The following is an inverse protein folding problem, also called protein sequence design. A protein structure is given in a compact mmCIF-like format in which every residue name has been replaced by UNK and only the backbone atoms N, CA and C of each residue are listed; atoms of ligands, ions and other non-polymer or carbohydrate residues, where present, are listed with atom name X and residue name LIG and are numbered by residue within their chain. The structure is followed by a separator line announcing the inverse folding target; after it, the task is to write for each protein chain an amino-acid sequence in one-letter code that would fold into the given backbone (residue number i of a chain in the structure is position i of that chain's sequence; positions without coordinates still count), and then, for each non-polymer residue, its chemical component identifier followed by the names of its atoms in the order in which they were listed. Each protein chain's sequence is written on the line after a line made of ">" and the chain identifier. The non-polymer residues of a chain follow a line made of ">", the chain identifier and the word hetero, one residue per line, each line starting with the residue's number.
data_IF_215736323467
#
_entry.id   IF_215736323467
#
_cell.length_a   1.000
_cell.length_b   1.000
_cell.length_c   1.000
_cell.angle_alpha   90.00
_cell.angle_beta   90.00
_cell.angle_gamma   90.00
#
_symmetry.space_group_name_H-M   'P 1'
#
loop_
_entity.id
_entity.type
_entity.pdbx_description
1 polymer ?
#
# COMPACT_ATOMS: atom_id res chain seq x y z
N UNK A 1 -50.70 -24.07 -25.61
CA UNK A 1 -49.88 -25.11 -26.20
C UNK A 1 -48.92 -24.61 -27.23
N UNK A 2 -48.31 -23.81 -26.74
CA UNK A 2 -47.05 -22.54 -27.47
C UNK A 2 -45.75 -22.47 -27.03
N UNK A 3 -46.00 -22.74 -25.74
CA UNK A 3 -44.74 -22.90 -24.29
C UNK A 3 -43.66 -23.92 -24.67
N UNK A 4 -45.03 -24.98 -24.76
CA UNK A 4 -44.10 -26.54 -24.42
C UNK A 4 -43.57 -26.73 -26.12
N UNK A 5 -43.82 -26.18 -27.02
CA UNK A 5 -42.90 -26.11 -28.67
C UNK A 5 -41.80 -25.71 -28.49
N UNK A 6 -41.77 -24.36 -27.94
CA UNK A 6 -40.80 -23.84 -27.61
C UNK A 6 -39.53 -23.94 -26.81
N UNK A 7 -40.03 -24.92 -25.64
CA UNK A 7 -39.08 -25.56 -25.17
C UNK A 7 -38.25 -26.64 -25.70
N UNK A 8 -39.09 -27.60 -26.13
CA UNK A 8 -38.77 -28.66 -27.15
C UNK A 8 -37.99 -28.74 -28.36
N UNK A 9 -37.81 -27.26 -29.44
CA UNK A 9 -37.33 -26.85 -30.14
C UNK A 9 -35.92 -26.58 -30.16
N UNK A 10 -35.33 -26.08 -28.50
CA UNK A 10 -33.93 -25.55 -28.32
C UNK A 10 -33.40 -26.81 -27.18
N UNK A 11 -33.74 -27.81 -26.77
CA UNK A 11 -33.47 -28.99 -26.05
C UNK A 11 -32.59 -29.69 -26.96
N UNK A 12 -31.31 -29.71 -26.78
CA UNK A 12 -30.76 -30.56 -27.75
C UNK A 12 -30.66 -31.79 -27.61
N UNK A 13 -30.41 -32.68 -28.32
CA UNK A 13 -30.99 -34.32 -28.00
C UNK A 13 -30.04 -34.76 -26.93
N UNK A 14 -28.81 -34.37 -26.86
CA UNK A 14 -27.49 -34.84 -25.73
C UNK A 14 -28.38 -34.42 -24.33
N UNK A 15 -29.02 -33.47 -24.01
CA UNK A 15 -29.21 -32.56 -22.91
C UNK A 15 -30.44 -33.86 -22.45
N UNK A 16 -31.90 -34.42 -23.05
CA UNK A 16 -32.52 -35.12 -23.24
C UNK A 16 -32.22 -36.38 -22.64
N UNK A 17 -31.27 -36.73 -23.13
CA UNK A 17 -29.90 -38.16 -22.99
C UNK A 17 -29.70 -37.87 -21.52
N UNK A 18 -28.91 -36.87 -21.12
CA UNK A 18 -28.12 -36.88 -19.93
C UNK A 18 -29.18 -36.88 -18.84
N UNK A 19 -30.27 -35.88 -18.82
CA UNK A 19 -31.49 -35.70 -17.73
C UNK A 19 -31.97 -37.29 -18.01
N UNK A 20 -32.51 -37.89 -18.99
CA UNK A 20 -32.64 -39.64 -18.83
C UNK A 20 -31.98 -40.60 -18.20
N UNK A 21 -30.59 -40.41 -18.73
CA UNK A 21 -29.33 -41.27 -17.80
C UNK A 21 -29.41 -40.17 -16.40
N UNK A 22 -29.58 -39.54 -15.98
CA UNK A 22 -29.81 -38.81 -14.25
C UNK A 22 -30.75 -39.42 -13.81
N UNK A 23 -31.85 -39.19 -14.43
CA UNK A 23 -33.29 -40.23 -13.64
C UNK A 23 -33.24 -41.42 -13.90
N UNK A 24 -32.96 -41.95 -14.89
CA UNK A 24 -32.55 -43.81 -14.60
C UNK A 24 -31.59 -43.98 -13.32
N UNK A 25 -30.43 -43.47 -13.65
CA UNK A 25 -29.52 -43.68 -12.16
C UNK A 25 -30.05 -43.20 -10.84
N UNK A 26 -31.20 -41.86 -10.70
CA UNK A 26 -31.63 -41.78 -9.32
C UNK A 26 -32.80 -43.05 -9.76
N UNK A 27 -33.45 -43.45 -10.59
CA UNK A 27 -34.94 -44.65 -10.53
C UNK A 27 -34.32 -46.08 -9.97
N UNK A 28 -33.05 -46.05 -10.11
CA UNK A 28 -32.87 -47.36 -9.86
C UNK A 28 -31.86 -47.36 -8.32
N UNK A 29 -32.66 -48.50 -7.33
CA UNK A 29 -32.06 -47.82 -6.47
C UNK A 29 -30.71 -48.80 -5.89
N UNK A 30 -30.42 -50.55 -6.65
CA UNK A 30 -29.52 -51.15 -7.34
C UNK A 30 -28.27 -50.05 -7.54
N UNK A 31 -28.15 -49.53 -8.55
CA UNK A 31 -27.38 -48.61 -8.93
C UNK A 31 -26.83 -47.22 -7.91
N UNK A 32 -27.85 -46.75 -7.18
CA UNK A 32 -27.15 -45.86 -5.80
C UNK A 32 -26.72 -46.45 -5.11
N UNK A 33 -26.60 -48.01 -4.62
CA UNK A 33 -26.04 -49.14 -3.65
C UNK A 33 -24.47 -49.38 -4.17
N UNK A 34 -24.63 -49.00 -5.68
CA UNK A 34 -23.34 -49.08 -6.06
C UNK A 34 -22.28 -47.94 -5.81
N UNK A 35 -22.62 -47.13 -6.23
CA UNK A 35 -22.55 -45.69 -6.33
C UNK A 35 -21.97 -45.04 -4.81
N UNK A 36 -22.75 -45.67 -4.29
CA UNK A 36 -22.18 -45.16 -2.40
C UNK A 36 -21.63 -46.03 -2.02
N UNK A 37 -20.96 -47.04 -2.76
CA UNK A 37 -19.61 -48.18 -2.59
C UNK A 37 -18.38 -47.88 -3.20
N UNK A 38 -18.37 -47.40 -4.45
CA UNK A 38 -17.77 -46.16 -4.44
C UNK A 38 -16.74 -45.78 -3.54
N UNK A 39 -16.42 -45.80 -3.02
CA UNK A 39 -15.57 -45.86 -1.60
C UNK A 39 -14.25 -44.31 -2.14
N UNK A 40 -14.72 -43.43 -2.35
CA UNK A 40 -14.03 -42.39 -2.49
C UNK A 40 -13.03 -42.02 -1.64
N UNK A 41 -11.78 -43.28 -1.49
CA UNK A 41 -10.42 -43.40 -0.59
C UNK A 41 -9.95 -41.95 -0.98
N UNK A 42 -9.64 -41.85 -2.36
CA UNK A 42 -8.97 -39.77 -2.37
C UNK A 42 -9.35 -39.06 -1.79
N UNK A 43 -11.08 -39.14 -2.01
CA UNK A 43 -11.47 -37.90 -1.80
C UNK A 43 -11.98 -38.09 -0.23
N UNK A 44 -11.81 -38.86 0.41
CA UNK A 44 -11.32 -38.86 2.28
C UNK A 44 -9.95 -38.25 2.98
N UNK A 45 -9.31 -39.14 1.64
CA UNK A 45 -7.84 -38.47 1.96
C UNK A 45 -7.32 -37.20 2.02
N UNK A 46 -8.06 -36.58 0.93
CA UNK A 46 -7.92 -35.21 0.42
C UNK A 46 -8.70 -33.94 0.94
N UNK A 47 -10.30 -34.63 1.52
CA UNK A 47 -11.17 -33.85 2.73
C UNK A 47 -9.83 -33.74 4.38
N UNK A 48 -9.55 -34.74 4.58
CA UNK A 48 -8.45 -34.72 5.55
C UNK A 48 -7.25 -34.18 5.36
N UNK A 49 -6.55 -34.27 4.28
CA UNK A 49 -5.14 -33.25 4.31
C UNK A 49 -6.07 -31.85 3.77
N UNK A 50 -7.02 -31.63 3.43
CA UNK A 50 -7.42 -30.29 3.01
C UNK A 50 -8.28 -29.89 4.74
N UNK A 51 -8.75 -30.64 5.68
CA UNK A 51 -9.04 -29.88 6.64
C UNK A 51 -7.59 -29.92 7.62
N UNK A 52 -6.40 -30.49 7.30
CA UNK A 52 -5.53 -29.98 8.04
C UNK A 52 -4.49 -28.82 7.95
N UNK A 53 -4.58 -29.07 6.28
CA UNK A 53 -4.16 -27.51 5.58
C UNK A 53 -4.67 -26.21 6.12
N UNK A 54 -6.24 -26.43 6.56
CA UNK A 54 -7.11 -25.50 7.09
C UNK A 54 -6.67 -25.13 8.36
N UNK A 55 -6.61 -25.91 9.51
CA UNK A 55 -6.27 -26.13 10.44
C UNK A 55 -4.95 -25.65 10.73
N UNK A 56 -3.17 -25.92 9.61
CA UNK A 56 -2.18 -25.09 9.62
C UNK A 56 -2.14 -23.92 9.30
N UNK A 57 -3.50 -23.35 8.78
CA UNK A 57 -3.73 -22.07 7.82
C UNK A 57 -4.35 -21.22 9.20
N UNK A 58 -4.82 -21.59 10.26
CA UNK A 58 -5.63 -21.20 10.55
C UNK A 58 -4.42 -20.99 12.40
N UNK A 59 -3.88 -22.11 12.56
CA UNK A 59 -2.71 -21.34 13.01
C UNK A 59 -1.69 -20.40 12.85
N UNK A 60 -1.49 -20.32 11.48
CA UNK A 60 -0.18 -19.86 11.37
C UNK A 60 -1.18 -17.92 10.99
N UNK A 61 -2.78 -18.03 10.56
CA UNK A 61 -3.00 -16.87 10.81
C UNK A 61 -3.26 -15.99 12.62
N UNK A 62 -3.50 -16.93 13.13
CA UNK A 62 -3.51 -16.72 15.03
C UNK A 62 -2.10 -16.24 15.33
N UNK A 63 -0.90 -16.74 14.80
CA UNK A 63 0.71 -16.36 14.64
C UNK A 63 0.71 -15.16 14.22
N UNK A 64 0.45 -15.08 13.11
CA UNK A 64 0.51 -13.45 11.97
C UNK A 64 -0.12 -12.23 12.99
N UNK A 65 -1.53 -13.01 12.96
CA UNK A 65 -2.39 -11.87 13.61
C UNK A 65 -1.51 -11.14 15.45
N UNK A 66 -1.45 -12.35 15.82
CA UNK A 66 0.10 -12.39 17.27
C UNK A 66 0.76 -11.30 17.84
N UNK A 67 1.55 -11.35 16.30
CA UNK A 67 3.17 -10.87 15.20
C UNK A 67 2.36 -9.39 15.12
N UNK A 68 1.55 -9.42 14.35
CA UNK A 68 1.35 -7.83 13.99
C UNK A 68 1.05 -6.81 15.07
N UNK A 69 0.06 -7.69 16.32
CA UNK A 69 -0.66 -7.03 17.08
C UNK A 69 1.16 -6.63 18.14
N UNK A 70 2.03 -7.21 18.30
CA UNK A 70 3.15 -7.07 18.96
C UNK A 70 4.01 -6.52 18.62
N UNK A 71 4.17 -5.93 17.39
CA UNK A 71 4.68 -4.56 16.56
C UNK A 71 3.98 -3.66 16.59
N UNK A 72 2.71 -3.89 16.86
CA UNK A 72 1.59 -2.27 16.63
C UNK A 72 2.15 -1.89 18.58
N UNK A 73 2.15 -2.79 19.20
CA UNK A 73 2.25 -2.62 20.71
C UNK A 73 3.38 -1.73 20.63
N UNK A 74 4.84 -2.24 20.12
CA UNK A 74 6.12 -1.83 20.09
C UNK A 74 6.21 -0.27 19.42
N UNK A 75 5.19 -0.27 18.22
CA UNK A 75 5.08 1.22 17.77
C UNK A 75 4.57 2.35 18.57
N UNK A 76 3.05 2.15 19.46
CA UNK A 76 2.75 2.41 20.25
C UNK A 76 4.05 3.41 21.20
N UNK A 77 4.19 2.16 22.21
CA UNK A 77 5.32 2.93 23.13
C UNK A 77 6.01 3.74 22.48
N UNK A 78 6.99 3.89 21.27
CA UNK A 78 7.49 4.18 20.50
C UNK A 78 7.09 5.97 19.86
N UNK A 79 5.67 6.14 20.13
CA UNK A 79 5.07 6.71 20.18
C UNK A 79 4.51 7.48 21.37
N UNK A 80 3.73 7.18 22.60
CA UNK A 80 4.16 7.60 23.39
C UNK A 80 5.22 7.91 24.41
N UNK A 81 6.31 7.64 23.92
CA UNK A 81 7.97 7.98 24.59
C UNK A 81 8.21 9.39 23.56
N UNK A 82 7.68 9.26 22.29
CA UNK A 82 8.64 10.55 21.73
C UNK A 82 8.15 11.92 21.81
N UNK A 83 9.00 12.97 22.13
CA UNK A 83 8.83 13.91 22.33
C UNK A 83 8.79 15.04 20.54
N UNK A 84 8.19 15.19 20.13
CA UNK A 84 8.07 16.13 18.63
C UNK A 84 9.18 17.18 18.38
N UNK A 85 9.17 17.90 19.93
CA UNK A 85 10.32 19.00 20.37
C UNK A 85 11.25 19.01 20.33
N UNK A 86 12.05 17.95 20.86
CA UNK A 86 13.08 17.42 21.42
C UNK A 86 14.32 18.05 20.70
N UNK A 87 15.52 18.13 20.79
CA UNK A 87 16.86 18.25 19.79
C UNK A 87 17.42 17.31 19.42
N UNK A 88 17.53 17.29 17.70
CA UNK A 88 17.97 16.35 16.59
C UNK A 88 19.05 15.78 17.29
N UNK A 89 19.73 15.55 17.90
CA UNK A 89 20.25 14.60 18.55
C UNK A 89 19.51 13.40 19.71
N UNK A 90 18.34 13.66 19.99
CA UNK A 90 17.49 13.24 20.88
C UNK A 90 16.72 12.41 19.54
N UNK A 91 16.18 12.64 18.77
CA UNK A 91 15.30 12.31 17.86
C UNK A 91 16.63 10.94 17.28
N UNK A 92 17.60 11.18 17.28
CA UNK A 92 18.02 10.29 16.32
C UNK A 92 17.71 9.15 16.84
N UNK A 93 17.35 8.45 18.30
CA UNK A 93 17.22 7.32 18.94
C UNK A 93 15.50 6.78 18.36
N UNK A 94 14.61 7.49 18.53
CA UNK A 94 13.62 7.60 17.81
C UNK A 94 13.51 7.39 16.34
N UNK A 95 14.52 8.25 15.73
CA UNK A 95 14.48 7.96 14.09
C UNK A 95 15.31 6.62 13.83
N UNK A 96 15.76 5.88 14.83
CA UNK A 96 16.69 4.48 14.55
C UNK A 96 15.32 3.35 14.56
N UNK A 97 15.16 3.78 15.60
CA UNK A 97 13.78 2.80 15.87
C UNK A 97 12.25 2.27 15.15
N UNK A 98 11.76 3.56 14.69
CA UNK A 98 10.98 3.70 13.89
C UNK A 98 11.55 3.22 12.63
N UNK A 99 12.98 2.94 12.16
CA UNK A 99 13.71 2.70 10.68
C UNK A 99 13.48 1.50 10.89
N UNK A 100 13.85 0.71 11.93
CA UNK A 100 13.78 -0.79 12.46
C UNK A 100 12.32 -0.91 12.36
N UNK A 101 11.66 -0.59 12.35
CA UNK A 101 10.06 -0.64 13.01
C UNK A 101 9.51 -0.51 11.45
N UNK A 102 9.34 0.26 10.72
CA UNK A 102 9.44 0.41 9.31
C UNK A 102 9.99 -0.47 8.40
N UNK A 103 10.65 -1.23 8.68
CA UNK A 103 10.94 -2.15 7.77
C UNK A 103 10.48 -3.32 7.90
N UNK A 104 9.93 -3.78 9.28
CA UNK A 104 8.84 -4.89 9.42
C UNK A 104 7.37 -4.74 9.24
N UNK A 105 6.86 -3.63 9.31
CA UNK A 105 5.43 -3.38 9.07
C UNK A 105 5.04 -3.92 7.36
N UNK A 106 4.29 -4.79 7.62
CA UNK A 106 3.81 -4.93 6.15
C UNK A 106 2.91 -4.18 5.39
N UNK A 107 1.99 -3.84 6.57
CA UNK A 107 1.14 -2.49 5.74
C UNK A 107 1.53 -0.95 5.88
N UNK A 108 0.95 -0.50 4.43
CA UNK A 108 1.37 1.28 4.75
C UNK A 108 0.36 1.69 4.68
N UNK A 109 -1.15 1.22 4.98
CA UNK A 109 -2.26 1.82 4.79
C UNK A 109 -2.24 2.69 6.11
N UNK A 110 -1.72 2.21 6.91
CA UNK A 110 -1.77 3.13 7.94
C UNK A 110 -0.72 4.60 8.66
N UNK A 111 0.19 4.73 7.37
CA UNK A 111 0.81 5.60 7.11
C UNK A 111 -0.14 6.68 6.55
N UNK A 112 -0.79 6.33 5.32
CA UNK A 112 -1.42 7.08 4.72
C UNK A 112 -3.05 8.26 5.65
N UNK A 113 -2.95 7.60 6.52
CA UNK A 113 -3.89 8.08 7.80
C UNK A 113 -3.43 9.11 8.49
N UNK A 114 -1.83 9.02 8.62
CA UNK A 114 -0.88 9.85 9.02
C UNK A 114 -0.70 11.44 8.47
N UNK A 115 -0.43 10.63 7.39
CA UNK A 115 -0.43 12.25 6.09
C UNK A 115 -2.24 13.31 6.22
N UNK A 116 -2.09 13.81 7.58
CA UNK A 116 -3.01 14.45 7.37
C UNK A 116 -2.62 15.99 8.57
N UNK A 117 -3.43 17.52 8.28
CA UNK A 117 -2.80 18.01 9.29
C UNK A 117 -3.81 18.10 10.22
N UNK A 118 -4.52 17.20 10.85
CA UNK A 118 -5.31 16.83 11.98
C UNK A 118 -4.20 15.65 12.20
N UNK A 119 -3.03 15.00 12.13
CA UNK A 119 -2.56 14.55 13.10
C UNK A 119 -1.58 14.96 13.67
N UNK A 120 -1.11 14.25 14.98
CA UNK A 120 -0.26 14.62 15.71
C UNK A 120 1.20 14.28 15.30
N UNK A 121 2.12 15.31 16.17
CA UNK A 121 3.28 15.65 15.17
C UNK A 121 4.45 14.36 15.13
N UNK A 122 4.19 13.63 16.13
CA UNK A 122 4.37 12.11 16.66
C UNK A 122 4.27 10.98 15.53
N UNK A 123 2.82 11.24 15.09
CA UNK A 123 2.28 10.55 13.94
C UNK A 123 2.97 10.26 12.57
N UNK A 124 2.84 11.86 12.69
CA UNK A 124 2.75 12.35 11.22
C UNK A 124 4.60 12.56 11.01
N UNK A 125 5.60 12.40 12.02
CA UNK A 125 7.18 12.23 11.83
C UNK A 125 7.62 10.46 11.79
N UNK A 126 6.32 9.83 12.14
CA UNK A 126 6.40 8.88 12.27
C UNK A 126 6.33 8.32 10.94
N UNK A 127 5.22 8.32 10.05
CA UNK A 127 5.01 8.94 8.55
C UNK A 127 6.01 8.98 7.87
N UNK A 128 6.47 10.35 8.20
CA UNK A 128 7.74 10.80 7.34
C UNK A 128 9.28 10.22 7.25
N UNK A 129 9.38 9.41 8.71
CA UNK A 129 10.50 8.20 9.12
C UNK A 129 10.07 6.82 7.84
N UNK A 130 9.19 6.44 8.19
CA UNK A 130 8.78 5.19 7.54
C UNK A 130 8.44 5.14 5.87
N UNK A 131 8.24 6.34 5.39
CA UNK A 131 7.91 6.75 4.08
C UNK A 131 9.42 6.88 2.96
N UNK A 132 9.96 7.65 3.82
CA UNK A 132 11.66 7.81 3.83
C UNK A 132 12.41 6.60 3.53
N UNK A 133 12.05 5.63 4.42
CA UNK A 133 12.60 4.15 4.39
C UNK A 133 12.50 3.45 3.51
N UNK A 134 11.20 3.04 3.63
CA UNK A 134 10.22 2.08 3.06
C UNK A 134 10.75 2.23 1.27
N UNK A 135 10.38 3.92 0.94
CA UNK A 135 9.63 4.42 -0.09
C UNK A 135 8.64 3.71 -0.97
N UNK A 136 7.26 3.59 -0.18
CA UNK A 136 6.41 3.25 -0.54
C UNK A 136 6.09 3.62 -1.98
N UNK A 137 5.98 2.96 -2.97
CA UNK A 137 5.82 4.18 -3.84
C UNK A 137 4.09 3.82 -4.39
N UNK A 138 3.23 3.25 -3.69
CA UNK A 138 1.77 2.98 -3.59
C UNK A 138 1.43 4.27 -2.90
N UNK A 139 1.79 5.15 -2.00
CA UNK A 139 1.53 6.29 -1.02
C UNK A 139 1.99 7.51 -1.85
N UNK A 140 2.91 7.35 -3.13
CA UNK A 140 3.36 8.48 -4.19
C UNK A 140 2.11 9.62 -4.31
N UNK A 141 0.94 9.51 -4.55
CA UNK A 141 -0.15 10.75 -4.32
C UNK A 141 -0.26 10.90 -3.31
N UNK A 142 -0.64 10.53 -2.24
CA UNK A 142 -1.03 10.82 -1.30
C UNK A 142 -0.08 11.43 -0.51
N UNK A 143 0.88 11.69 -0.31
CA UNK A 143 2.39 12.11 -0.03
C UNK A 143 2.43 13.61 -0.75
N UNK A 144 2.51 13.36 -2.32
CA UNK A 144 2.08 14.36 -3.10
C UNK A 144 1.16 15.82 -2.36
N UNK A 145 0.09 15.25 -2.46
CA UNK A 145 -0.71 15.54 -2.14
C UNK A 145 -0.93 16.45 -0.52
N UNK A 146 -0.56 15.77 0.28
CA UNK A 146 -0.11 16.06 2.01
C UNK A 146 1.00 17.38 1.86
N UNK A 147 1.99 17.11 1.00
CA UNK A 147 2.76 18.88 0.63
C UNK A 147 2.05 19.34 0.19
N UNK A 148 1.27 19.28 -0.66
CA UNK A 148 0.59 20.67 -1.31
C UNK A 148 -0.48 21.53 -0.38
N UNK A 149 -1.05 20.68 0.54
CA UNK A 149 -1.61 20.97 1.83
C UNK A 149 -0.76 22.14 2.61
N UNK A 150 0.38 21.12 3.49
CA UNK A 150 1.26 21.76 3.88
C UNK A 150 1.91 22.97 3.12
N UNK A 151 2.28 23.31 1.90
CA UNK A 151 2.38 24.04 1.37
C UNK A 151 1.36 25.23 1.09
N UNK A 152 0.10 25.13 1.32
CA UNK A 152 -1.02 25.97 1.04
C UNK A 152 -1.02 26.31 2.58
N UNK A 153 -0.84 25.96 3.90
CA UNK A 153 -0.87 26.48 5.33
C UNK A 153 0.42 27.39 5.31
N UNK A 154 0.14 28.69 5.84
CA UNK A 154 1.04 29.78 5.67
C UNK A 154 1.86 29.40 7.14
N UNK A 155 1.91 28.90 8.10
CA UNK A 155 2.61 28.00 9.00
C UNK A 155 3.45 26.23 9.05
N UNK A 156 3.11 25.59 7.43
CA UNK A 156 3.14 24.42 7.33
C UNK A 156 2.37 23.08 8.38
N UNK A 157 1.36 23.84 8.50
CA UNK A 157 0.91 22.67 9.41
C UNK A 157 1.17 22.82 11.03
N UNK A 158 2.30 23.90 11.35
CA UNK A 158 2.33 24.01 12.74
C UNK A 158 3.19 22.59 12.84
N UNK A 159 3.62 21.75 12.10
CA UNK A 159 5.01 20.98 12.31
C UNK A 159 6.35 21.32 12.13
N UNK A 160 7.27 20.75 12.35
CA UNK A 160 8.30 20.96 12.70
C UNK A 160 9.29 21.00 11.04
N UNK A 161 10.03 21.56 11.00
CA UNK A 161 10.93 22.18 10.02
C UNK A 161 11.93 20.42 9.33
N UNK A 162 12.23 19.91 10.42
CA UNK A 162 12.61 18.79 10.38
C UNK A 162 11.82 17.55 9.96
N UNK A 163 10.90 17.85 9.97
CA UNK A 163 9.78 16.95 9.70
C UNK A 163 8.94 16.73 8.13
N UNK A 164 8.90 18.41 7.83
CA UNK A 164 8.77 18.70 6.57
C UNK A 164 10.09 18.24 5.70
N UNK A 165 11.43 18.23 5.96
CA UNK A 165 12.16 18.28 5.48
C UNK A 165 12.14 16.59 5.15
N UNK A 166 12.09 15.83 6.36
CA UNK A 166 12.12 14.40 6.19
C UNK A 166 10.87 13.33 4.96
N UNK A 167 9.74 14.33 4.88
CA UNK A 167 8.75 13.76 4.19
C UNK A 167 8.96 14.68 2.38
N UNK A 168 9.69 15.85 2.53
CA UNK A 168 10.62 15.74 1.34
C UNK A 168 11.15 15.02 1.20
N UNK A 169 12.28 14.87 1.57
CA UNK A 169 13.48 13.77 1.27
C UNK A 169 12.49 12.39 1.17
N UNK A 170 11.63 12.11 1.44
CA UNK A 170 10.68 10.43 1.36
C UNK A 170 10.41 10.77 -0.15
N UNK A 171 9.62 11.85 -0.64
CA UNK A 171 8.95 11.70 -2.24
C UNK A 171 10.27 12.04 -2.98
N UNK A 172 11.68 12.23 -2.35
CA UNK A 172 12.43 12.47 -3.41
C UNK A 172 13.11 10.78 -3.72
N UNK A 173 13.57 9.84 -2.39
CA UNK A 173 13.30 8.49 -2.55
C UNK A 173 12.54 7.83 -3.13
N UNK A 174 11.25 7.95 -2.53
CA UNK A 174 10.16 7.26 -3.63
C UNK A 174 10.48 7.70 -5.03
N UNK A 175 10.55 8.55 -5.90
CA UNK A 175 10.61 9.29 -6.86
C UNK A 175 11.62 8.52 -7.50
N UNK A 176 12.99 8.22 -6.85
CA UNK A 176 13.78 7.18 -7.97
C UNK A 176 13.78 5.90 -7.44
N UNK A 177 12.85 5.28 -6.57
CA UNK A 177 12.50 4.20 -6.66
C UNK A 177 11.75 3.54 -7.72
N UNK A 178 10.80 4.67 -8.07
CA UNK A 178 9.75 4.61 -9.76
C UNK A 178 10.25 4.38 -10.70
N UNK A 179 10.75 6.20 -10.71
CA UNK A 179 11.32 5.98 -11.96
C UNK A 179 12.90 5.45 -12.51
N UNK A 180 14.03 5.70 -11.32
CA UNK A 180 15.29 4.47 -11.69
C UNK A 180 15.11 3.36 -11.61
N UNK A 181 14.39 3.03 -10.56
CA UNK A 181 14.42 1.32 -10.10
C UNK A 181 13.20 0.76 -10.82
N UNK A 182 12.75 1.16 -11.02
CA UNK A 182 11.08 0.71 -12.28
C UNK A 182 10.27 0.55 -11.28
N UNK A 183 10.39 0.55 -9.92
CA UNK A 183 9.03 -0.24 -9.31
C UNK A 183 7.86 0.72 -9.20
N UNK A 184 7.20 -0.44 -9.36
CA UNK A 184 5.32 -0.40 -9.64
C UNK A 184 4.82 0.31 -8.07
N UNK A 185 3.79 1.00 -8.31
CA UNK A 185 3.15 1.72 -9.26
C UNK A 185 4.00 2.48 -10.24
N UNK A 186 4.13 2.92 -11.38
CA UNK A 186 4.97 4.19 -12.00
C UNK A 186 3.88 4.85 -12.06
N UNK A 187 4.09 6.46 -11.41
CA UNK A 187 3.13 7.83 -11.32
C UNK A 187 3.17 7.91 -13.40
N UNK A 188 1.33 8.43 -13.53
CA UNK A 188 0.95 9.02 -14.36
C UNK A 188 1.50 10.39 -14.59
N UNK A 189 1.84 11.13 -16.24
CA UNK A 189 2.00 12.05 -16.18
C UNK A 189 1.68 13.53 -15.39
N UNK A 190 -0.07 13.24 -15.41
CA UNK A 190 -1.09 14.08 -14.71
C UNK A 190 -0.47 14.27 -12.60
N UNK A 191 0.20 12.94 -12.45
CA UNK A 191 1.16 12.68 -10.78
C UNK A 191 2.22 13.34 -10.89
N UNK A 192 2.85 13.08 -12.02
CA UNK A 192 4.01 13.84 -12.56
C UNK A 192 4.32 14.88 -12.41
N UNK A 193 3.13 15.88 -13.19
CA UNK A 193 3.41 17.56 -13.25
C UNK A 193 2.58 18.03 -11.77
N UNK A 194 2.02 17.33 -11.23
CA UNK A 194 1.05 17.52 -10.28
C UNK A 194 2.11 17.93 -9.26
N UNK A 195 3.11 17.28 -9.31
CA UNK A 195 4.31 16.89 -8.15
C UNK A 195 5.35 18.04 -8.63
N UNK A 196 5.46 18.90 -9.69
CA UNK A 196 6.37 19.47 -9.70
C UNK A 196 5.93 20.98 -9.23
N UNK A 197 4.25 21.04 -9.47
CA UNK A 197 3.64 22.31 -8.98
C UNK A 197 3.98 22.32 -7.16
N UNK A 198 3.79 21.13 -6.79
CA UNK A 198 3.63 21.23 -5.08
C UNK A 198 4.91 21.48 -4.95
N UNK A 199 5.88 20.85 -5.28
CA UNK A 199 7.40 21.13 -4.92
C UNK A 199 7.93 22.47 -5.22
N UNK A 200 7.20 22.83 -6.55
CA UNK A 200 7.66 24.83 -6.74
C UNK A 200 7.07 25.29 -5.70
N UNK A 201 5.71 25.38 -5.51
CA UNK A 201 4.88 25.68 -4.06
C UNK A 201 5.53 25.95 -3.19
N UNK A 202 6.04 24.76 -2.67
CA UNK A 202 6.47 24.62 -1.48
C UNK A 202 7.92 24.98 -1.37
N UNK A 203 8.77 25.10 -2.49
CA UNK A 203 9.83 25.95 -2.29
C UNK A 203 9.82 26.85 -2.30
N UNK A 204 8.38 27.93 -3.05
CA UNK A 204 8.46 29.29 -2.44
C UNK A 204 7.71 29.73 -1.33
N UNK A 205 7.93 28.89 -0.26
CA UNK A 205 7.03 28.72 0.87
C UNK A 205 8.37 29.69 1.82
N UNK A 206 7.37 30.68 2.35
CA UNK A 206 8.75 31.52 3.02
C UNK A 206 9.28 31.06 4.82
N UNK A 207 8.57 29.95 5.08
CA UNK A 207 9.02 28.87 6.06
C UNK A 207 10.27 27.95 5.53
N UNK A 208 10.46 27.54 4.44
CA UNK A 208 11.08 26.64 3.15
C UNK A 208 12.56 27.61 2.99
N UNK A 209 12.19 28.97 2.34
CA UNK A 209 13.01 29.67 2.37
C UNK A 209 13.80 30.16 3.57
N UNK A 210 13.12 30.36 4.67
CA UNK A 210 14.25 30.56 6.19
C UNK A 210 14.84 29.54 6.56
N UNK A 211 14.60 28.39 5.95
CA UNK A 211 15.03 26.92 6.42
C UNK A 211 17.02 26.94 5.97
N UNK A 212 17.57 27.33 6.83
CA UNK A 212 19.18 27.28 6.69
C UNK A 212 19.61 27.66 5.70
N UNK A 213 19.13 30.07 5.54
CA UNK A 213 19.56 30.62 4.63
C UNK A 213 20.67 30.46 4.19
N UNK A 214 21.54 30.19 4.94
CA UNK A 214 23.48 30.12 4.45
C UNK A 214 24.04 29.12 4.04
N UNK A 215 22.83 27.81 3.82
CA UNK A 215 23.14 26.57 3.70
C UNK A 215 21.78 26.02 2.75
N UNK A 216 21.36 26.34 1.68
CA UNK A 216 19.63 26.22 1.50
C UNK A 216 19.53 24.59 1.20
N UNK A 217 20.46 24.23 0.53
CA UNK A 217 20.38 22.90 0.01
C UNK A 217 20.43 22.14 1.41
N UNK A 218 21.35 22.38 2.36
CA UNK A 218 21.76 21.59 3.69
C UNK A 218 19.67 21.78 4.45
N UNK A 219 18.70 22.44 4.01
CA UNK A 219 17.06 22.28 4.60
C UNK A 219 16.28 21.43 3.58
N UNK A 220 15.40 22.39 3.62
CA UNK A 220 14.16 21.71 2.95
C UNK A 220 14.21 21.79 1.36
N UNK A 221 15.14 22.47 0.93
CA UNK A 221 15.34 23.16 -0.31
C UNK A 221 16.00 21.94 -1.44
N UNK A 222 17.37 21.45 -0.56
CA UNK A 222 18.02 20.21 -0.99
C UNK A 222 17.26 19.00 -1.75
N UNK A 223 16.21 18.18 -0.89
CA UNK A 223 15.31 17.36 -1.27
C UNK A 223 14.17 18.17 -2.41
N UNK A 224 13.82 19.30 -2.58
CA UNK A 224 13.35 19.86 -3.55
C UNK A 224 13.76 19.82 -4.47
N UNK A 225 15.31 20.27 -4.96
CA UNK A 225 16.39 20.20 -5.84
C UNK A 225 16.42 19.17 -6.60
N UNK A 226 16.51 17.81 -5.84
CA UNK A 226 16.84 16.78 -6.20
C UNK A 226 15.45 15.68 -6.61
N UNK A 227 14.29 16.03 -5.90
CA UNK A 227 12.98 15.47 -6.36
C UNK A 227 12.98 16.04 -7.97
N UNK A 228 12.78 17.43 -7.82
CA UNK A 228 12.39 18.29 -9.04
C UNK A 228 13.50 17.70 -10.46
N UNK A 229 14.58 17.38 -10.29
CA UNK A 229 15.80 16.30 -11.32
C UNK A 229 15.15 15.21 -11.85
N UNK A 230 14.28 14.14 -10.79
CA UNK A 230 13.85 13.06 -11.16
C UNK A 230 12.71 13.51 -11.85
N UNK A 231 11.49 14.25 -11.88
CA UNK A 231 10.63 14.59 -12.38
C UNK A 231 11.00 15.16 -13.75
N UNK A 232 11.60 16.09 -14.03
CA UNK A 232 12.23 15.78 -15.08
C UNK A 232 12.98 15.05 -16.75
N UNK A 233 13.13 14.49 -15.30
CA UNK A 233 14.03 12.81 -16.02
C UNK A 233 12.67 12.28 -16.86
N UNK A 234 11.63 11.96 -15.81
CA UNK A 234 10.51 11.13 -16.07
C UNK A 234 9.66 11.92 -17.10
N UNK A 235 9.33 12.74 -17.56
CA UNK A 235 8.60 13.96 -18.27
C UNK A 235 9.19 13.57 -19.55
N UNK A 236 10.67 13.98 -19.06
CA UNK A 236 11.88 13.96 -20.80
C UNK A 236 11.56 12.75 -21.29
N UNK A 237 11.68 11.70 -20.43
CA UNK A 237 11.70 10.43 -21.19
C UNK A 237 10.35 9.77 -21.50
N UNK A 238 9.46 10.29 -21.20
CA UNK A 238 8.11 10.15 -21.51
C UNK A 238 7.76 10.75 -23.56
N UNK A 239 8.10 12.11 -23.25
CA UNK A 239 8.01 12.61 -24.57
C UNK A 239 8.69 12.55 -25.30
N UNK A 240 9.55 11.28 -25.23
CA UNK A 240 10.69 10.84 -26.62
C UNK A 240 9.83 9.53 -26.77
N UNK A 241 9.16 8.96 -26.18
CA UNK A 241 8.81 7.93 -26.61
C UNK A 241 7.18 7.77 -27.06
N UNK A 242 6.20 8.89 -27.32
CA UNK A 242 5.20 8.89 -27.63
C UNK A 242 5.13 10.20 -29.19
N UNK A 243 7.06 10.11 -29.34
CA UNK A 243 6.98 10.57 -31.00
C UNK A 243 7.97 9.54 -31.93
#
# INVERSE_FOLDING_TARGET
>A
MDIISRFLGNISLWELMVLAAIIYVVTQPELRKRITKLKFGQFELELQALKEDLEKGKERIVELESEMENDRRQFDDILQRFDPNAPVGQLAHARQAIKAEARNLSETDTLADYLSLKSSAEELYVAAVSIREKRPVALLPELIRFLDELASNKELGGFRLNTIWTLTSGLHRTLIACIRDGVTPMPDQQTLAYAQQVLLKLNNHSKVQADRPDAPLKGIQGPIKHAQTWLDKAIAADDNNDG
#
